data_IF_896031957430
#
_entry.id   IF_896031957430
#
_cell.length_a   1.000
_cell.length_b   1.000
_cell.length_c   1.000
_cell.angle_alpha   90.00
_cell.angle_beta   90.00
_cell.angle_gamma   90.00
#
_symmetry.space_group_name_H-M   'P 1'
#
loop_
_entity.id
_entity.type
_entity.pdbx_description
1 polymer ?
#
# COMPACT_ATOMS: atom_id res chain seq x y z
N UNK A 1 0.95 5.88 26.87
CA UNK A 1 1.11 6.48 25.17
C UNK A 1 0.64 5.35 24.56
N UNK A 2 0.04 4.84 23.55
CA UNK A 2 -0.57 4.35 22.81
C UNK A 2 0.30 4.03 21.54
N UNK A 3 0.81 2.67 21.80
CA UNK A 3 1.69 1.97 20.30
C UNK A 3 0.65 2.75 18.99
N UNK A 4 0.75 3.52 18.36
CA UNK A 4 0.62 3.56 16.44
C UNK A 4 1.29 2.46 15.87
N UNK A 5 0.06 1.52 15.48
CA UNK A 5 0.12 0.33 15.10
C UNK A 5 -0.22 0.60 13.75
N UNK A 6 0.81 0.45 12.58
CA UNK A 6 0.58 0.73 11.61
C UNK A 6 0.92 -0.16 10.69
N UNK A 7 -0.51 -0.80 10.41
CA UNK A 7 -0.55 -1.84 9.54
C UNK A 7 0.39 -1.80 8.34
N UNK A 8 0.99 -1.74 7.82
CA UNK A 8 1.95 -1.89 6.36
C UNK A 8 1.26 -0.46 5.33
N UNK A 9 1.25 0.37 5.81
CA UNK A 9 0.74 1.30 5.30
C UNK A 9 1.77 2.53 5.15
N UNK A 10 2.87 2.36 5.79
CA UNK A 10 3.96 3.12 6.09
C UNK A 10 4.57 3.73 5.02
N UNK A 11 4.60 3.21 3.78
CA UNK A 11 5.87 3.80 2.45
C UNK A 11 5.63 5.04 1.55
N UNK A 12 3.90 4.98 1.78
CA UNK A 12 3.89 6.14 0.69
C UNK A 12 3.06 7.33 1.72
N UNK A 13 2.49 6.87 2.77
CA UNK A 13 2.12 8.11 3.89
C UNK A 13 4.27 8.97 4.60
N UNK A 14 3.57 9.95 4.52
CA UNK A 14 4.40 10.53 5.17
C UNK A 14 4.86 10.54 6.47
N UNK A 15 4.74 9.40 7.14
CA UNK A 15 5.43 9.59 8.44
C UNK A 15 6.72 9.92 9.42
N UNK A 16 6.87 10.56 9.72
CA UNK A 16 7.63 10.93 10.17
C UNK A 16 7.92 10.40 11.83
N UNK A 17 8.96 9.50 11.80
CA UNK A 17 9.23 8.69 12.84
C UNK A 17 10.01 10.08 13.61
N UNK A 18 10.77 10.90 13.62
CA UNK A 18 11.61 11.46 14.15
C UNK A 18 10.34 12.91 14.64
N UNK A 19 9.65 13.38 14.04
CA UNK A 19 8.96 14.38 14.51
C UNK A 19 7.76 14.17 14.99
N UNK A 20 7.23 12.85 15.22
CA UNK A 20 6.31 11.99 15.70
C UNK A 20 7.07 11.48 16.84
N UNK A 21 8.15 11.45 17.29
CA UNK A 21 8.38 10.97 18.39
C UNK A 21 7.84 9.39 18.65
N UNK A 22 8.01 8.80 17.43
CA UNK A 22 7.63 7.20 17.71
C UNK A 22 8.92 6.51 18.12
N UNK A 23 7.98 5.92 19.12
CA UNK A 23 9.44 4.29 20.33
C UNK A 23 8.96 3.55 19.16
N UNK A 24 8.36 2.92 18.27
CA UNK A 24 8.27 1.82 17.41
C UNK A 24 7.75 1.66 16.07
N UNK A 25 8.20 1.70 15.25
CA UNK A 25 7.43 1.20 13.64
C UNK A 25 8.07 0.41 13.20
N UNK A 26 7.01 -0.52 12.68
CA UNK A 26 7.45 -1.78 11.64
C UNK A 26 6.17 -1.51 9.91
N UNK A 27 7.05 -2.06 9.77
CA UNK A 27 6.62 -2.31 7.98
C UNK A 27 6.62 -3.81 7.55
N UNK A 28 5.91 -3.93 5.80
CA UNK A 28 5.87 -5.11 5.88
C UNK A 28 6.94 -5.03 4.17
N UNK A 29 7.43 -6.20 3.66
CA UNK A 29 8.02 -6.04 2.75
C UNK A 29 7.06 -6.05 1.53
N UNK A 30 6.21 -6.94 1.43
CA UNK A 30 4.84 -7.13 0.30
C UNK A 30 3.71 -6.11 -0.17
N UNK A 31 3.79 -5.01 0.53
CA UNK A 31 2.76 -3.73 0.50
C UNK A 31 4.54 -2.80 -0.95
N UNK A 32 4.32 -1.65 0.13
CA UNK A 32 4.93 -0.87 -1.38
C UNK A 32 6.04 -0.67 -1.62
N UNK A 33 7.30 -1.42 -0.38
CA UNK A 33 8.22 -1.88 -1.20
C UNK A 33 8.04 -3.09 -2.31
N UNK A 34 6.94 -3.61 -2.83
CA UNK A 34 6.98 -4.73 -3.70
C UNK A 34 8.18 -5.99 -3.88
N UNK A 35 8.66 -6.40 -2.59
CA UNK A 35 9.62 -7.56 -2.34
C UNK A 35 7.71 -8.63 -1.69
N UNK A 36 8.24 -10.20 -2.17
CA UNK A 36 8.23 -10.98 -1.74
C UNK A 36 7.57 -10.96 0.22
N UNK A 37 6.46 -11.09 1.17
CA UNK A 37 6.26 -11.36 1.86
C UNK A 37 7.28 -11.92 2.43
N UNK A 38 7.42 -12.11 3.68
CA UNK A 38 8.76 -12.97 4.93
C UNK A 38 9.49 -11.97 5.90
N UNK A 39 9.86 -10.42 5.68
CA UNK A 39 10.45 -9.74 6.10
C UNK A 39 9.53 -8.29 6.63
N UNK A 40 10.08 -8.15 8.05
CA UNK A 40 8.81 -7.22 8.82
C UNK A 40 10.31 -5.83 9.19
N UNK A 41 10.57 -4.80 8.43
CA UNK A 41 11.63 -3.98 8.64
C UNK A 41 10.85 -3.35 9.94
N UNK A 42 11.77 -2.93 10.53
CA UNK A 42 11.09 -2.48 11.98
C UNK A 42 12.57 -1.61 12.83
N UNK A 43 11.76 -0.37 13.50
CA UNK A 43 12.65 1.13 13.68
C UNK A 43 12.59 1.01 14.82
N UNK A 44 13.29 1.23 16.29
CA UNK A 44 12.53 1.64 17.53
C UNK A 44 13.51 2.77 18.03
N UNK A 45 13.19 3.20 19.16
CA UNK A 45 13.85 4.27 19.70
C UNK A 45 14.69 3.67 21.00
N UNK A 46 15.76 4.71 21.09
CA UNK A 46 16.89 4.20 22.58
C UNK A 46 15.92 3.93 23.43
N UNK A 47 14.66 4.29 24.08
CA UNK A 47 13.59 4.49 25.10
C UNK A 47 13.18 3.25 25.63
N UNK A 48 12.81 2.42 23.86
CA UNK A 48 12.10 0.87 23.45
C UNK A 48 13.58 0.29 24.10
N UNK A 49 15.28 0.38 23.25
CA UNK A 49 16.39 -0.60 23.63
C UNK A 49 16.40 -0.22 25.27
N UNK A 50 16.32 0.81 25.74
CA UNK A 50 16.92 0.59 27.24
C UNK A 50 15.62 0.31 27.83
N UNK A 51 14.51 0.18 27.79
CA UNK A 51 13.40 -0.43 28.71
C UNK A 51 13.49 -2.10 28.34
N UNK A 52 13.71 -2.55 27.06
CA UNK A 52 14.11 -3.84 27.06
C UNK A 52 15.04 -4.67 27.57
N UNK A 53 15.96 -3.67 27.30
CA UNK A 53 17.40 -3.96 27.92
C UNK A 53 17.37 -4.09 29.41
N UNK A 54 16.56 -3.30 30.34
CA UNK A 54 16.36 -3.29 31.69
C UNK A 54 15.51 -4.05 31.93
N UNK A 55 14.51 -5.15 31.23
CA UNK A 55 13.48 -6.01 31.78
C UNK A 55 13.81 -7.01 32.50
N UNK A 56 13.21 -6.99 34.47
CA UNK A 56 13.75 -8.91 34.65
C UNK A 56 12.78 -9.55 34.47
N UNK A 57 11.99 -9.81 33.62
CA UNK A 57 11.57 -11.16 32.91
C UNK A 57 11.42 -11.11 31.14
N UNK A 58 12.10 -12.79 31.23
CA UNK A 58 12.19 -13.13 29.85
C UNK A 58 11.23 -12.88 28.97
N UNK A 59 11.12 -12.38 27.74
CA UNK A 59 10.51 -12.70 26.51
C UNK A 59 10.22 -13.96 26.43
N UNK A 60 8.71 -14.47 26.62
CA UNK A 60 8.54 -15.64 26.09
C UNK A 60 8.54 -16.42 24.64
N UNK A 61 8.88 -15.62 23.51
CA UNK A 61 9.63 -16.39 22.73
C UNK A 61 11.18 -16.01 22.23
N UNK A 62 11.61 -16.81 22.34
CA UNK A 62 13.44 -16.70 21.78
C UNK A 62 13.11 -16.04 20.27
N UNK A 63 12.70 -16.31 19.55
CA UNK A 63 12.61 -15.75 18.45
C UNK A 63 12.67 -14.08 18.33
N UNK A 64 11.45 -13.65 19.02
CA UNK A 64 11.28 -12.08 18.75
C UNK A 64 11.80 -11.23 20.71
N UNK A 65 13.06 -12.62 20.86
CA UNK A 65 13.72 -11.40 22.06
C UNK A 65 14.85 -10.04 21.23
N UNK A 66 14.03 -9.26 21.49
CA UNK A 66 15.37 -8.05 20.72
C UNK A 66 16.71 -8.43 21.55
N UNK A 67 16.35 -8.80 22.60
CA UNK A 67 18.32 -8.47 23.53
C UNK A 67 18.75 -9.64 22.57
N UNK A 68 18.51 -11.11 22.11
CA UNK A 68 19.10 -11.42 21.50
C UNK A 68 19.28 -11.29 20.20
N UNK A 69 18.47 -10.45 19.61
CA UNK A 69 18.48 -9.81 18.39
C UNK A 69 19.84 -9.08 18.12
N UNK A 70 19.60 -7.67 18.79
CA UNK A 70 20.88 -6.81 19.39
C UNK A 70 22.24 -7.34 19.28
N UNK A 71 22.59 -8.10 20.11
CA UNK A 71 23.56 -9.28 20.43
C UNK A 71 23.87 -10.12 19.30
N UNK A 72 23.02 -10.62 18.26
CA UNK A 72 23.85 -11.10 17.17
C UNK A 72 24.21 -10.09 15.22
N UNK A 73 23.00 -8.32 16.27
CA UNK A 73 23.51 -7.79 14.43
C UNK A 73 24.51 -6.42 15.42
N UNK A 74 24.73 -6.40 17.05
CA UNK A 74 25.01 -5.06 17.24
C UNK A 74 27.09 -5.33 17.84
N UNK A 75 27.20 -6.18 17.86
CA UNK A 75 28.44 -6.22 18.85
C UNK A 75 29.45 -7.01 17.96
N UNK A 76 30.75 -6.73 18.63
CA UNK A 76 31.56 -7.23 17.23
C UNK A 76 32.09 -8.93 17.65
N UNK A 77 31.75 -9.30 18.65
CA UNK A 77 31.50 -10.90 18.54
C UNK A 77 30.05 -11.24 18.64
N UNK A 78 29.67 -11.72 17.73
CA UNK A 78 28.57 -12.31 16.78
C UNK A 78 28.33 -13.84 17.70
N UNK A 79 26.91 -13.54 18.13
CA UNK A 79 26.30 -14.58 19.05
C UNK A 79 25.28 -14.68 18.01
N UNK A 80 25.25 -16.29 17.08
CA UNK A 80 24.19 -16.93 16.43
C UNK A 80 23.16 -17.01 17.01
N UNK A 81 21.79 -16.11 16.23
CA UNK A 81 20.47 -16.11 16.56
C UNK A 81 19.71 -17.24 15.51
N UNK A 82 19.44 -16.58 14.36
CA UNK A 82 18.68 -17.54 13.53
C UNK A 82 19.30 -17.62 12.26
N UNK A 83 19.13 -18.44 11.23
CA UNK A 83 19.65 -18.21 9.87
C UNK A 83 18.84 -17.10 9.18
N UNK A 84 19.38 -16.26 8.89
CA UNK A 84 18.51 -15.17 8.42
C UNK A 84 18.27 -15.34 6.59
N UNK A 85 16.75 -14.99 6.23
CA UNK A 85 15.87 -15.07 5.24
C UNK A 85 16.98 -14.76 3.65
N UNK A 86 18.10 -14.91 3.28
CA UNK A 86 18.85 -14.30 2.41
C UNK A 86 18.14 -13.72 1.11
N UNK A 87 17.41 -14.96 0.48
CA UNK A 87 16.78 -14.43 -0.32
C UNK A 87 15.64 -13.44 -0.61
N UNK A 88 15.39 -13.08 0.44
CA UNK A 88 14.18 -12.55 0.94
C UNK A 88 15.18 -10.95 1.16
N UNK A 89 16.30 -11.19 1.86
CA UNK A 89 17.22 -10.10 1.74
C UNK A 89 17.75 -9.49 0.66
N UNK A 90 18.27 -10.13 -0.09
CA UNK A 90 18.41 -9.80 -1.69
C UNK A 90 17.26 -8.64 -2.25
N UNK A 91 16.00 -9.43 -2.19
CA UNK A 91 15.15 -8.61 -2.94
C UNK A 91 14.67 -7.58 -1.83
N UNK A 92 14.56 -7.26 -0.78
CA UNK A 92 14.38 -6.24 0.01
C UNK A 92 15.62 -5.32 -0.14
N UNK A 93 16.91 -5.34 -0.29
CA UNK A 93 18.08 -4.51 -0.66
C UNK A 93 17.62 -4.30 -2.13
N UNK A 94 17.44 -4.93 -3.16
CA UNK A 94 17.09 -4.53 -4.44
C UNK A 94 15.65 -3.03 -4.51
N UNK A 95 14.57 -3.69 -3.78
CA UNK A 95 13.76 -2.24 -3.90
C UNK A 95 14.11 -1.39 -3.01
N UNK A 96 14.61 -1.33 -1.96
CA UNK A 96 15.06 -0.16 -1.18
C UNK A 96 15.99 0.63 -2.36
N UNK A 97 17.05 0.05 -3.13
CA UNK A 97 17.79 0.65 -3.74
C UNK A 97 16.80 1.68 -5.08
N UNK A 98 15.70 0.93 -6.23
CA UNK A 98 14.77 1.38 -6.48
C UNK A 98 14.25 2.48 -6.01
N UNK A 99 13.72 2.48 -5.12
CA UNK A 99 13.31 3.00 -3.83
C UNK A 99 14.24 4.59 -3.97
N UNK A 100 15.19 4.11 -3.74
CA UNK A 100 16.14 5.42 -3.01
C UNK A 100 16.30 5.91 -5.08
N UNK A 101 16.94 5.25 -5.37
CA UNK A 101 16.73 5.63 -7.43
C UNK A 101 15.71 6.53 -7.41
N UNK A 102 14.35 6.02 -7.51
CA UNK A 102 13.02 6.84 -7.81
C UNK A 102 13.37 8.32 -7.06
N UNK A 103 13.36 8.36 -5.39
CA UNK A 103 13.03 9.03 -4.54
C UNK A 103 11.66 8.90 -4.12
N UNK A 104 11.50 8.92 -2.11
CA UNK A 104 10.75 8.72 -1.67
C UNK A 104 9.61 9.72 -2.09
N UNK A 105 9.85 10.91 -2.35
CA UNK A 105 8.75 12.25 -2.79
C UNK A 105 8.15 11.87 -3.88
N UNK A 106 8.47 11.35 -4.77
CA UNK A 106 8.92 10.93 -6.19
C UNK A 106 7.45 9.63 -6.06
N UNK A 107 8.10 8.73 -5.12
CA UNK A 107 6.98 7.28 -5.28
C UNK A 107 5.84 8.23 -4.35
N UNK A 108 5.71 8.84 -3.72
CA UNK A 108 4.28 9.64 -3.27
C UNK A 108 3.47 10.37 -4.41
N UNK A 109 4.28 10.97 -5.12
CA UNK A 109 4.03 11.71 -6.39
C UNK A 109 3.17 10.41 -7.22
N UNK A 110 3.92 9.93 -7.27
CA UNK A 110 3.47 8.79 -8.24
C UNK A 110 2.31 8.09 -7.90
N UNK A 111 2.36 7.53 -6.63
CA UNK A 111 0.76 7.19 -6.08
C UNK A 111 -0.32 7.82 -5.84
N UNK A 112 -0.15 8.81 -5.32
CA UNK A 112 -0.92 9.84 -5.69
C UNK A 112 -1.51 10.23 -6.99
N UNK A 113 -0.97 10.42 -7.96
CA UNK A 113 -1.14 11.21 -9.49
C UNK A 113 -1.69 9.22 -9.89
N UNK A 114 -1.37 8.20 -9.76
CA UNK A 114 -2.71 6.92 -10.19
C UNK A 114 -3.65 6.52 -9.42
N UNK A 115 -3.84 7.25 -8.10
CA UNK A 115 -4.81 7.46 -7.13
C UNK A 115 -6.31 8.31 -7.43
N UNK A 116 -5.80 9.09 -8.05
CA UNK A 116 -6.53 10.19 -8.29
C UNK A 116 -7.32 9.34 -9.74
N UNK A 117 -6.14 9.23 -10.92
CA UNK A 117 -7.11 8.90 -11.84
C UNK A 117 -7.78 7.36 -11.59
N UNK A 118 -7.54 6.91 -10.75
CA UNK A 118 -7.96 5.71 -10.17
C UNK A 118 -9.54 6.04 -9.75
N UNK A 119 -9.33 6.50 -8.97
CA UNK A 119 -10.26 7.73 -8.43
C UNK A 119 -11.48 8.43 -9.12
N UNK A 120 -10.90 8.94 -10.21
CA UNK A 120 -11.94 9.36 -11.28
C UNK A 120 -12.56 8.30 -12.17
N UNK A 121 -11.90 7.12 -12.29
CA UNK A 121 -12.32 6.10 -12.95
C UNK A 121 -14.00 5.65 -12.32
N UNK A 122 -13.93 5.14 -10.81
CA UNK A 122 -14.85 4.84 -9.96
C UNK A 122 -15.81 5.82 -9.62
N UNK A 123 -15.73 7.11 -9.41
CA UNK A 123 -16.18 7.55 -9.52
C UNK A 123 -17.60 8.38 -10.88
N UNK A 124 -16.65 7.87 -12.15
CA UNK A 124 -17.57 8.10 -13.42
C UNK A 124 -18.44 6.97 -13.53
N UNK A 125 -17.96 5.47 -13.18
CA UNK A 125 -19.08 4.14 -12.81
C UNK A 125 -19.91 4.39 -11.80
N UNK A 126 -19.78 5.74 -10.81
CA UNK A 126 -20.52 5.99 -10.28
C UNK A 126 -20.25 5.17 -9.15
N UNK A 127 -19.21 4.67 -8.42
CA UNK A 127 -18.92 3.13 -7.26
C UNK A 127 -18.97 4.52 -6.35
N UNK A 128 -19.09 4.18 -5.08
CA UNK A 128 -19.06 4.81 -3.70
C UNK A 128 -17.97 4.23 -3.07
N UNK A 129 -16.86 5.35 -2.09
CA UNK A 129 -15.91 4.74 -1.57
C UNK A 129 -16.40 4.53 -0.47
N UNK A 130 -16.15 3.60 0.81
CA UNK A 130 -16.05 3.45 1.80
C UNK A 130 -15.84 4.58 2.67
N UNK A 131 -14.10 5.16 2.74
CA UNK A 131 -14.20 6.29 3.28
C UNK A 131 -14.76 7.40 2.69
N UNK A 132 -15.55 8.22 3.36
CA UNK A 132 -16.41 9.04 2.65
C UNK A 132 -15.65 10.45 2.73
N UNK A 133 -14.80 10.63 3.65
CA UNK A 133 -13.94 11.67 3.25
C UNK A 133 -12.55 11.55 2.56
N UNK A 134 -12.32 12.08 1.81
CA UNK A 134 -11.23 11.97 0.58
C UNK A 134 -9.69 12.49 1.63
N UNK A 135 -9.53 13.27 2.45
CA UNK A 135 -8.49 13.36 3.36
C UNK A 135 -7.77 12.46 3.97
N UNK A 136 -8.84 11.46 4.39
CA UNK A 136 -9.12 9.75 5.14
C UNK A 136 -8.58 9.03 4.09
N UNK A 137 -8.43 9.47 3.06
CA UNK A 137 -8.06 8.33 2.30
C UNK A 137 -6.61 7.92 1.95
N UNK A 138 -6.35 6.69 1.44
CA UNK A 138 -5.01 6.28 1.24
C UNK A 138 -4.88 6.14 -0.21
N UNK A 139 -3.72 6.68 -0.61
CA UNK A 139 -3.42 6.30 -2.36
C UNK A 139 -3.13 4.64 -2.57
N UNK A 140 -2.50 4.19 -1.86
CA UNK A 140 -2.31 3.05 -2.13
C UNK A 140 -3.44 2.12 -1.76
N UNK A 141 -4.72 2.41 -1.90
CA UNK A 141 -5.90 0.99 -1.19
C UNK A 141 -6.93 2.01 -1.34
N UNK A 142 -7.67 1.59 -2.14
CA UNK A 142 -9.13 1.93 -2.47
C UNK A 142 -10.31 1.10 -1.77
N UNK A 143 -10.89 1.27 -1.33
CA UNK A 143 -12.32 0.33 -0.70
C UNK A 143 -13.29 1.30 -1.31
N UNK A 144 -13.73 -0.41 -1.86
CA UNK A 144 -15.32 0.73 -2.93
C UNK A 144 -16.58 -0.31 -2.27
N UNK A 145 -17.35 0.10 -2.23
CA UNK A 145 -18.80 0.11 -1.59
C UNK A 145 -19.12 -0.85 -2.82
N UNK A 146 -19.50 -2.42 -2.59
CA UNK A 146 -20.28 -3.27 -3.89
C UNK A 146 -21.81 -2.87 -3.97
N UNK A 147 -22.29 -2.58 -5.21
CA UNK A 147 -23.41 -1.65 -5.38
C UNK A 147 -24.55 -3.19 -5.08
N UNK A 148 -25.72 -2.64 -4.57
CA UNK A 148 -26.69 -3.16 -4.72
C UNK A 148 -27.13 -3.99 -5.50
N UNK A 149 -27.62 -5.02 -5.71
CA UNK A 149 -27.72 -6.06 -6.68
C UNK A 149 -26.49 -7.05 -7.32
N UNK A 150 -25.62 -6.59 -6.88
CA UNK A 150 -24.19 -6.74 -7.19
C UNK A 150 -23.77 -8.31 -6.29
N UNK A 151 -23.17 -9.32 -6.76
CA UNK A 151 -22.27 -10.06 -6.61
C UNK A 151 -21.31 -9.96 -5.74
N UNK A 152 -20.50 -9.23 -4.95
CA UNK A 152 -19.26 -9.22 -4.68
C UNK A 152 -18.22 -10.17 -5.27
N UNK A 153 -18.08 -11.36 -4.91
CA UNK A 153 -17.63 -12.49 -4.69
C UNK A 153 -17.56 -12.81 -6.79
N UNK A 154 -19.01 -12.99 -7.56
CA UNK A 154 -18.98 -13.44 -8.40
C UNK A 154 -18.15 -12.43 -9.47
N UNK A 155 -17.59 -11.23 -9.20
CA UNK A 155 -16.99 -10.05 -9.73
C UNK A 155 -15.33 -10.19 -9.63
N UNK A 156 -14.84 -10.54 -8.85
CA UNK A 156 -13.66 -10.96 -8.10
C UNK A 156 -13.05 -12.30 -8.96
N UNK A 157 -14.04 -13.30 -8.52
CA UNK A 157 -13.59 -14.26 -9.53
C UNK A 157 -13.92 -14.16 -11.64
N UNK A 158 -14.73 -13.04 -11.84
CA UNK A 158 -14.65 -12.80 -13.19
C UNK A 158 -13.29 -12.03 -13.45
N UNK A 159 -12.82 -10.55 -12.30
CA UNK A 159 -11.83 -10.03 -12.44
C UNK A 159 -10.41 -10.95 -12.49
N UNK A 160 -10.24 -11.87 -11.72
CA UNK A 160 -9.13 -12.83 -12.30
C UNK A 160 -9.09 -13.59 -13.13
N UNK A 161 -10.44 -14.54 -13.73
CA UNK A 161 -10.07 -15.43 -14.92
C UNK A 161 -10.38 -14.60 -15.84
N UNK A 162 -10.91 -13.92 -16.07
CA UNK A 162 -11.36 -13.47 -17.40
C UNK A 162 -9.93 -12.10 -18.04
N UNK A 163 -9.31 -11.77 -16.81
CA UNK A 163 -9.01 -10.47 -16.73
C UNK A 163 -7.42 -10.42 -16.05
N UNK A 164 -6.87 -11.86 -15.39
CA UNK A 164 -5.71 -11.74 -14.86
C UNK A 164 -5.94 -10.78 -13.34
N UNK A 165 -6.76 -10.24 -13.36
CA UNK A 165 -6.72 -8.91 -12.12
C UNK A 165 -7.49 -9.22 -10.87
N UNK A 166 -6.46 -9.47 -9.85
CA UNK A 166 -6.84 -9.87 -8.60
C UNK A 166 -7.55 -8.66 -7.99
N UNK A 167 -8.28 -8.26 -7.10
CA UNK A 167 -8.32 -7.72 -6.01
C UNK A 167 -9.13 -8.12 -4.93
N UNK A 168 -8.93 -7.59 -3.35
CA UNK A 168 -9.28 -7.57 -1.90
C UNK A 168 -10.87 -7.53 -1.71
N UNK A 169 -11.18 -8.66 -1.17
CA UNK A 169 -12.42 -8.76 -0.80
C UNK A 169 -12.54 -7.78 1.00
N UNK A 170 -13.33 -7.44 1.05
CA UNK A 170 -14.06 -6.99 2.84
C UNK A 170 -13.77 -7.93 3.87
N UNK A 171 -12.92 -7.47 4.66
CA UNK A 171 -12.63 -8.36 6.10
C UNK A 171 -13.77 -7.96 7.18
N UNK A 172 -13.93 -9.04 8.06
CA UNK A 172 -15.34 -9.03 8.94
C UNK A 172 -16.25 -8.61 8.91
N UNK A 173 -17.06 -7.48 9.73
CA UNK A 173 -18.16 -6.84 9.17
C UNK A 173 -17.83 -6.43 7.86
N UNK A 174 -16.93 -6.37 7.21
CA UNK A 174 -17.51 -5.89 5.57
C UNK A 174 -17.66 -7.22 4.32
N UNK A 175 -16.90 -8.44 4.85
CA UNK A 175 -17.09 -9.17 3.82
C UNK A 175 -18.59 -9.01 3.30
N UNK A 176 -18.21 -9.45 2.18
CA UNK A 176 -19.39 -9.11 1.06
C UNK A 176 -20.02 -7.94 0.51
N UNK A 177 -19.58 -6.61 1.42
CA UNK A 177 -20.31 -5.68 0.77
C UNK A 177 -18.81 -4.42 0.67
N UNK A 178 -17.73 -5.03 0.39
CA UNK A 178 -16.55 -4.11 -0.56
C UNK A 178 -15.36 -5.06 -1.03
N UNK A 179 -14.89 -4.32 -2.18
CA UNK A 179 -13.71 -4.37 -3.07
C UNK A 179 -12.91 -3.39 -2.39
N UNK A 180 -11.32 -4.48 -2.31
CA UNK A 180 -10.51 -3.68 -2.30
C UNK A 180 -9.37 -3.58 -3.47
N UNK A 181 -9.13 -2.42 -3.50
CA UNK A 181 -8.18 -2.53 -4.66
C UNK A 181 -7.01 -2.06 -4.14
N UNK A 182 -6.06 -2.90 -4.47
CA UNK A 182 -4.49 -2.46 -4.10
C UNK A 182 -3.82 -1.41 -5.16
N UNK A 183 -2.99 -0.34 -4.85
CA UNK A 183 -2.49 0.62 -5.94
C UNK A 183 -0.89 0.71 -5.18
N UNK A 184 0.19 -0.47 -5.34
CA UNK A 184 1.05 -0.77 -4.32
C UNK A 184 2.38 -0.60 -4.89
N UNK A 185 3.55 0.04 -4.62
CA UNK A 185 4.98 0.29 -5.02
C UNK A 185 4.47 -0.32 -6.67
N UNK A 186 5.38 -1.41 -7.57
CA UNK A 186 5.42 -1.35 -8.72
C UNK A 186 4.08 -1.77 -9.46
N UNK A 187 2.96 -1.72 -8.60
CA UNK A 187 1.84 -1.22 -9.64
C UNK A 187 1.19 -0.46 -9.57
N UNK A 188 1.60 0.35 -8.88
CA UNK A 188 0.93 1.89 -9.13
C UNK A 188 1.87 2.49 -10.51
N UNK A 189 0.79 2.50 -11.59
CA UNK A 189 1.22 2.72 -12.80
C UNK A 189 0.04 2.87 -13.39
N UNK A 190 0.24 3.73 -14.75
CA UNK A 190 -0.76 3.58 -15.99
C UNK A 190 -1.43 2.52 -16.38
N UNK A 191 -0.69 1.69 -17.07
CA UNK A 191 -1.02 0.66 -17.35
C UNK A 191 -2.41 -0.07 -16.78
N UNK A 192 -1.46 -0.99 -15.30
CA UNK A 192 -2.74 -1.27 -14.42
C UNK A 192 -3.84 -0.50 -13.97
N UNK A 193 -4.05 1.10 -14.05
CA UNK A 193 -4.93 1.62 -13.39
C UNK A 193 -6.25 1.15 -14.61
N UNK A 194 -5.70 1.74 -15.71
CA UNK A 194 -6.30 1.21 -17.57
C UNK A 194 -7.14 -0.23 -17.59
N UNK A 195 -6.52 -1.01 -17.32
CA UNK A 195 -6.32 -2.31 -17.01
C UNK A 195 -7.59 -2.62 -16.09
N UNK A 196 -7.68 -2.32 -14.79
CA UNK A 196 -8.55 -2.61 -13.83
C UNK A 196 -9.58 -1.98 -13.98
N UNK A 197 -9.69 -0.32 -14.02
CA UNK A 197 -10.87 0.27 -14.51
C UNK A 197 -11.90 -0.59 -16.16
N UNK A 198 -11.31 -1.20 -16.95
CA UNK A 198 -11.69 -1.79 -18.29
C UNK A 198 -12.26 -3.03 -17.94
N UNK A 199 -11.42 -4.14 -16.97
CA UNK A 199 -11.93 -5.07 -16.72
C UNK A 199 -13.31 -5.03 -15.82
N UNK A 200 -13.54 -3.90 -14.97
CA UNK A 200 -14.27 -3.82 -14.05
C UNK A 200 -15.73 -3.18 -14.30
N UNK A 201 -15.33 -2.11 -15.76
CA UNK A 201 -15.93 -1.46 -16.19
C UNK A 201 -17.35 -2.70 -17.25
N UNK A 202 -16.16 -3.23 -17.85
CA UNK A 202 -16.73 -4.92 -18.60
C UNK A 202 -17.88 -5.83 -17.95
N UNK A 203 -17.34 -5.81 -16.59
CA UNK A 203 -17.91 -7.18 -16.26
C UNK A 203 -19.20 -6.52 -15.22
N UNK A 204 -19.12 -5.38 -14.98
CA UNK A 204 -20.14 -4.45 -14.32
C UNK A 204 -21.46 -4.34 -15.11
N UNK A 205 -20.66 -4.10 -16.18
CA UNK A 205 -22.04 -3.92 -17.78
C UNK A 205 -22.68 -5.27 -18.15
N UNK A 206 -22.01 -6.22 -17.96
CA UNK A 206 -22.27 -7.80 -18.16
C UNK A 206 -23.41 -7.97 -17.01
N UNK A 207 -23.24 -7.64 -15.91
CA UNK A 207 -23.61 -8.15 -14.76
C UNK A 207 -24.99 -7.06 -14.48
N UNK A 208 -24.98 -5.86 -15.44
CA UNK A 208 -26.80 -5.23 -15.49
C UNK A 208 -26.42 -4.14 -14.61
N UNK A 209 -25.32 -3.80 -14.36
CA UNK A 209 -25.10 -2.16 -13.48
C UNK A 209 -24.89 -1.45 -14.30
N UNK A 210 -25.33 -0.37 -14.30
CA UNK A 210 -25.58 1.15 -15.31
C UNK A 210 -24.14 1.69 -15.33
N UNK A 211 -23.19 1.05 -15.71
CA UNK A 211 -22.33 1.82 -16.14
C UNK A 211 -21.67 1.71 -17.92
N UNK A 212 -21.41 3.11 -18.41
CA UNK A 212 -20.95 3.00 -20.07
C UNK A 212 -19.34 2.63 -19.73
N UNK A 213 -19.20 1.22 -20.65
CA UNK A 213 -17.74 1.33 -21.19
C UNK A 213 -17.19 2.28 -21.73
N UNK A 214 -16.12 2.77 -21.25
CA UNK A 214 -15.19 3.22 -21.84
C UNK A 214 -15.09 4.82 -21.25
N UNK A 215 -16.04 5.13 -19.99
CA UNK A 215 -15.80 6.26 -19.48
C UNK A 215 -15.31 6.62 -18.61
N UNK A 216 -15.00 5.40 -17.51
CA UNK A 216 -14.39 5.06 -16.77
C UNK A 216 -12.49 5.84 -17.11
N UNK A 217 -12.34 5.00 -17.79
CA UNK A 217 -10.98 5.33 -18.63
C UNK A 217 -10.64 6.38 -19.50
N UNK A 218 -11.95 7.12 -19.73
CA UNK A 218 -11.58 8.65 -20.49
C UNK A 218 -11.77 9.38 -19.16
N UNK A 219 -12.27 9.29 -18.06
CA UNK A 219 -11.78 10.16 -16.78
C UNK A 219 -10.48 9.94 -16.34
N UNK A 220 -9.87 8.76 -16.50
CA UNK A 220 -8.41 8.52 -15.59
C UNK A 220 -7.57 9.53 -17.02
N UNK A 221 -7.61 8.98 -18.07
CA UNK A 221 -7.43 9.67 -19.11
C UNK A 221 -7.00 11.30 -18.71
N UNK A 222 -8.55 11.83 -18.61
CA UNK A 222 -8.53 13.59 -18.49
C UNK A 222 -7.84 13.74 -17.18
N UNK A 223 -7.96 13.01 -16.00
CA UNK A 223 -7.23 13.40 -14.95
C UNK A 223 -5.63 13.52 -15.04
N UNK A 224 -5.17 11.91 -15.36
CA UNK A 224 -3.83 12.55 -15.99
C UNK A 224 -3.24 13.35 -16.62
N UNK A 225 -3.71 14.07 -17.97
CA UNK A 225 -3.78 14.88 -19.04
C UNK A 225 -3.24 16.22 -17.98
N UNK A 226 -4.68 16.44 -16.55
CA UNK A 226 -5.00 17.39 -15.73
C UNK A 226 -3.74 17.64 -15.19
N UNK A 227 -3.26 16.76 -14.53
CA UNK A 227 -2.25 16.43 -13.94
C UNK A 227 -0.99 17.10 -14.20
N UNK A 228 -0.11 16.69 -15.72
CA UNK A 228 0.59 16.97 -16.61
C UNK A 228 0.29 18.47 -16.38
N UNK A 229 -0.39 19.05 -16.88
CA UNK A 229 -0.75 20.85 -16.89
C UNK A 229 -0.59 21.24 -15.80
N UNK A 230 -0.55 20.69 -14.75
CA UNK A 230 -0.42 21.77 -13.71
C UNK A 230 1.03 21.54 -13.15
N UNK A 231 1.65 20.07 -13.47
CA UNK A 231 3.18 20.47 -13.13
C UNK A 231 3.96 20.90 -14.02
N UNK A 232 3.24 20.93 -15.49
CA UNK A 232 4.38 21.91 -16.28
C UNK A 232 4.27 23.57 -15.49
N UNK A 233 2.89 24.10 -15.31
CA UNK A 233 2.42 25.45 -14.63
C UNK A 233 3.50 25.73 -13.81
N UNK A 234 3.68 25.00 -12.42
CA UNK A 234 5.05 24.90 -11.06
C UNK A 234 6.49 24.95 -11.91
N UNK A 235 6.66 23.71 -12.66
CA UNK A 235 7.66 23.97 -13.23
C UNK A 235 8.65 25.22 -13.85
N UNK A 236 6.95 25.87 -14.87
CA UNK A 236 7.68 27.32 -15.45
C UNK A 236 7.32 28.59 -14.54
N UNK A 237 6.28 28.18 -12.88
CA UNK A 237 6.51 29.34 -12.17
C UNK A 237 7.91 29.20 -11.01
N UNK A 238 8.57 28.61 -11.49
CA UNK A 238 10.02 28.06 -10.32
C UNK A 238 11.27 28.37 -11.04
N UNK A 239 10.86 28.36 -12.81
CA UNK A 239 12.33 28.73 -13.66
C UNK A 239 12.34 30.56 -13.60
#
# INVERSE_FOLDING_TARGET
RDLVRSRGLGDVYKRQVKEWDLDAVYSASQKCLSCTPGLSPVTYSDRVIDYVTGRKDKVQSWFMDLNLILNYWGHTVRTYHHTAPINGLFALHEALLLLKEEGIENTWARHQRHYQALKAGFEAMGLKFLVKDEKDRLPQISTIMVPEGIDEAAVRSKLLSEFNVEIGAGLGPLAGKVWRFGLMGYTANSANVMLCLSALGSILSKLGYPVKVGEAEAAAHQSYASQHASMAQKARARA
#
